data_IF_619058081893
#
_entry.id   IF_619058081893
#
_cell.length_a   1.000
_cell.length_b   1.000
_cell.length_c   1.000
_cell.angle_alpha   90.00
_cell.angle_beta   90.00
_cell.angle_gamma   90.00
#
_symmetry.space_group_name_H-M   'P 1'
#
loop_
_entity.id
_entity.type
_entity.pdbx_description
1 polymer ?
#
# COMPACT_ATOMS: atom_id res chain seq x y z
N UNK A 1 -3.01 6.49 21.89
CA UNK A 1 -3.73 7.74 20.75
C UNK A 1 -4.77 6.95 20.23
N UNK A 2 -5.68 8.04 20.38
CA UNK A 2 -7.26 7.53 19.94
C UNK A 2 -7.27 7.47 18.11
N UNK A 3 -6.69 6.85 17.53
CA UNK A 3 -6.44 7.50 15.66
C UNK A 3 -8.23 7.53 15.35
N UNK A 4 -8.21 8.81 15.13
CA UNK A 4 -9.55 8.95 14.57
C UNK A 4 -9.74 8.50 13.01
N UNK A 5 -11.21 7.88 12.99
CA UNK A 5 -11.47 7.43 11.36
C UNK A 5 -11.00 8.21 10.68
N UNK A 6 -11.85 9.06 10.55
CA UNK A 6 -11.88 10.42 9.81
C UNK A 6 -10.70 10.88 9.17
N UNK A 7 -9.87 10.79 9.84
CA UNK A 7 -7.97 11.28 9.31
C UNK A 7 -7.43 10.30 9.16
N UNK A 8 -7.75 8.75 9.02
CA UNK A 8 -7.28 7.70 8.31
C UNK A 8 -7.51 7.40 6.86
N UNK A 9 -9.14 7.47 6.92
CA UNK A 9 -9.91 8.01 5.59
C UNK A 9 -9.35 9.25 4.39
N UNK A 10 -9.43 10.56 5.13
CA UNK A 10 -8.69 11.13 4.76
C UNK A 10 -7.18 10.80 4.25
N UNK A 11 -6.84 10.39 4.46
CA UNK A 11 -4.99 10.10 4.25
C UNK A 11 -5.45 8.61 2.88
N UNK A 12 -5.89 7.90 3.50
CA UNK A 12 -6.26 6.79 2.29
C UNK A 12 -7.16 7.28 1.08
N UNK A 13 -7.91 8.29 1.19
CA UNK A 13 -8.35 9.00 -0.18
C UNK A 13 -7.12 9.53 -0.56
N UNK A 14 -6.25 10.38 -0.18
CA UNK A 14 -5.09 11.03 -0.84
C UNK A 14 -3.92 10.41 -1.28
N UNK A 15 -4.13 8.62 -0.60
CA UNK A 15 -3.30 7.72 -1.40
C UNK A 15 -3.70 7.37 -3.14
N UNK A 16 -4.67 7.02 -3.02
CA UNK A 16 -5.78 6.66 -4.05
C UNK A 16 -5.50 7.86 -5.23
N UNK A 17 -6.00 8.89 -4.44
CA UNK A 17 -6.08 10.33 -5.21
C UNK A 17 -4.49 9.86 -5.90
N UNK A 18 -3.74 10.35 -5.51
CA UNK A 18 -2.37 10.17 -5.53
C UNK A 18 -1.94 9.06 -6.92
N UNK A 19 -1.97 8.14 -6.36
CA UNK A 19 -1.84 6.71 -7.33
C UNK A 19 -2.62 6.61 -8.48
N UNK A 20 -4.32 7.34 -9.03
CA UNK A 20 -4.71 7.34 -9.78
C UNK A 20 -4.30 8.52 -10.52
N UNK A 21 -4.10 9.87 -9.87
CA UNK A 21 -4.36 10.91 -10.38
C UNK A 21 -5.75 11.44 -10.63
N UNK A 22 -6.14 11.94 -11.98
CA UNK A 22 -7.27 12.72 -12.96
C UNK A 22 -7.88 11.48 -13.25
N UNK A 23 -7.78 10.23 -12.94
CA UNK A 23 -8.39 8.82 -14.30
C UNK A 23 -9.31 8.48 -12.80
N UNK A 24 -10.28 7.47 -13.36
CA UNK A 24 -10.76 6.73 -12.58
C UNK A 24 -9.76 5.27 -12.09
N UNK A 25 -10.48 4.59 -11.27
CA UNK A 25 -9.72 3.49 -11.08
C UNK A 25 -10.15 2.19 -11.81
N UNK A 26 -9.20 1.75 -12.55
CA UNK A 26 -9.98 0.65 -13.60
C UNK A 26 -10.00 -0.66 -12.61
N UNK A 27 -10.50 -1.84 -13.37
CA UNK A 27 -11.01 -2.95 -13.00
C UNK A 27 -9.53 -3.90 -12.26
N UNK A 28 -8.53 -3.67 -12.75
CA UNK A 28 -7.31 -4.01 -12.21
C UNK A 28 -6.80 -3.73 -11.18
N UNK A 29 -6.49 -2.25 -11.44
CA UNK A 29 -6.03 -0.95 -10.02
C UNK A 29 -7.00 -1.39 -8.81
N UNK A 30 -8.56 -1.74 -8.72
CA UNK A 30 -8.71 -2.03 -7.70
C UNK A 30 -8.72 -3.71 -7.27
N UNK A 31 -8.63 -4.26 -7.95
CA UNK A 31 -8.05 -5.49 -8.00
C UNK A 31 -7.06 -5.97 -7.26
N UNK A 32 -5.87 -5.07 -7.38
CA UNK A 32 -4.45 -4.50 -6.88
C UNK A 32 -4.82 -4.30 -4.97
N UNK A 33 -5.28 -3.21 -5.01
CA UNK A 33 -5.47 -2.89 -4.02
C UNK A 33 -6.42 -3.73 -3.06
N UNK A 34 -7.41 -4.36 -3.67
CA UNK A 34 -8.11 -5.37 -2.67
C UNK A 34 -7.39 -6.78 -2.25
N UNK A 35 -6.44 -7.19 -3.52
CA UNK A 35 -5.24 -7.95 -2.75
C UNK A 35 -4.12 -7.22 -1.86
N UNK A 36 -3.64 -6.23 -2.03
CA UNK A 36 -2.89 -5.51 -0.97
C UNK A 36 -3.85 -5.47 0.37
N UNK A 37 -4.94 -5.63 0.37
CA UNK A 37 -5.89 -5.74 2.02
C UNK A 37 -5.57 -7.30 2.32
N UNK A 38 -5.53 -8.25 1.30
CA UNK A 38 -5.43 -9.21 2.17
C UNK A 38 -4.20 -9.69 2.21
N UNK A 39 -3.43 -9.17 1.17
CA UNK A 39 -1.80 -9.95 1.90
C UNK A 39 -1.25 -8.95 3.10
N UNK A 40 -1.84 -7.87 3.32
CA UNK A 40 -1.25 -7.31 4.31
C UNK A 40 -1.90 -7.90 5.75
N UNK A 41 -3.18 -8.23 5.85
CA UNK A 41 -4.03 -8.84 6.69
C UNK A 41 -3.38 -10.53 6.83
N UNK A 42 -2.78 -11.09 5.75
CA UNK A 42 -2.15 -12.72 6.03
C UNK A 42 -1.06 -12.50 6.05
N UNK A 43 -0.09 -12.32 5.21
CA UNK A 43 1.47 -11.90 5.44
C UNK A 43 2.25 -10.81 5.87
N UNK A 44 1.46 -10.20 6.07
CA UNK A 44 1.53 -8.58 7.00
C UNK A 44 2.76 -8.19 5.80
N UNK A 45 3.24 -6.96 6.23
CA UNK A 45 3.76 -5.96 6.01
C UNK A 45 5.39 -6.23 5.31
N UNK A 46 6.30 -6.69 5.79
CA UNK A 46 7.60 -7.01 5.59
C UNK A 46 7.78 -7.93 3.58
N UNK A 47 6.78 -9.00 4.19
CA UNK A 47 5.79 -10.01 3.03
C UNK A 47 5.20 -8.74 1.73
N UNK A 48 5.01 -8.32 1.61
CA UNK A 48 3.98 -6.95 1.23
C UNK A 48 5.43 -6.26 0.17
N UNK A 49 5.95 -5.25 0.84
CA UNK A 49 7.36 -4.88 0.30
C UNK A 49 8.12 -6.09 -0.18
N UNK A 50 8.07 -7.46 0.33
CA UNK A 50 9.49 -8.40 -0.32
C UNK A 50 8.88 -9.05 -1.65
N UNK A 51 7.14 -8.77 -1.77
CA UNK A 51 6.41 -8.59 -3.23
C UNK A 51 6.85 -7.88 -4.13
N UNK A 52 6.47 -6.45 -3.74
CA UNK A 52 6.82 -5.31 -4.81
C UNK A 52 8.92 -5.94 -5.20
N UNK A 53 9.58 -6.10 -4.41
CA UNK A 53 11.05 -5.93 -4.82
C UNK A 53 11.40 -7.86 -5.66
N UNK A 54 10.49 -8.56 -5.17
CA UNK A 54 10.78 -9.99 -6.26
C UNK A 54 11.14 -10.02 -7.50
N UNK A 55 12.30 -10.17 -7.81
CA UNK A 55 12.47 -10.14 -9.21
C UNK A 55 12.63 -11.43 -10.25
N UNK A 56 11.41 -12.48 -9.83
CA UNK A 56 11.70 -13.80 -10.34
C UNK A 56 10.54 -13.14 -11.66
N UNK A 57 11.05 -13.81 -12.74
CA UNK A 57 10.96 -13.37 -14.39
C UNK A 57 9.80 -14.06 -14.84
N UNK A 58 8.81 -14.22 -14.17
CA UNK A 58 7.20 -14.08 -14.32
C UNK A 58 6.92 -13.15 -14.71
N UNK A 59 7.14 -11.59 -15.39
CA UNK A 59 6.36 -10.75 -16.29
C UNK A 59 5.06 -10.86 -16.71
N UNK A 60 4.12 -11.85 -15.86
CA UNK A 60 2.78 -11.70 -15.47
C UNK A 60 2.05 -10.21 -15.55
N UNK A 61 0.79 -10.37 -16.48
CA UNK A 61 0.11 -9.05 -16.58
C UNK A 61 -0.45 -8.87 -15.26
N UNK A 62 -0.87 -9.77 -14.76
CA UNK A 62 -0.91 -9.57 -12.94
C UNK A 62 -0.15 -8.78 -12.17
N UNK A 63 1.31 -8.69 -12.12
CA UNK A 63 2.27 -8.61 -11.65
C UNK A 63 2.42 -7.03 -11.95
N UNK A 64 2.48 -6.91 -13.34
CA UNK A 64 2.80 -5.77 -13.79
C UNK A 64 1.65 -4.71 -13.96
N UNK A 65 0.17 -4.88 -12.83
CA UNK A 65 -0.62 -4.01 -12.56
C UNK A 65 -0.21 -4.20 -11.50
N UNK A 66 -0.42 -5.28 -10.12
CA UNK A 66 -0.14 -5.13 -8.82
C UNK A 66 0.44 -4.12 -8.65
N UNK A 67 2.45 -4.20 -8.98
CA UNK A 67 3.14 -4.25 -8.67
C UNK A 67 2.78 -2.34 -8.20
N UNK A 68 2.81 -1.53 -9.11
CA UNK A 68 2.65 0.24 -9.12
C UNK A 68 1.39 0.78 -8.07
N UNK A 69 0.68 -0.04 -8.36
CA UNK A 69 -0.20 0.20 -6.92
C UNK A 69 0.13 0.13 -5.57
N UNK A 70 0.85 -1.07 -5.52
CA UNK A 70 1.51 -1.71 -4.11
C UNK A 70 2.59 -0.58 -4.00
N UNK A 71 3.23 -0.85 -4.55
CA UNK A 71 4.65 0.70 -4.32
C UNK A 71 4.07 1.60 -3.93
N UNK A 72 3.35 2.22 -4.92
CA UNK A 72 2.67 3.93 -4.35
C UNK A 72 1.90 3.72 -3.09
N UNK A 73 1.08 2.90 -2.56
CA UNK A 73 0.48 2.82 -1.38
C UNK A 73 1.02 2.35 -0.49
N UNK A 74 2.28 1.51 -0.47
CA UNK A 74 3.06 1.02 0.66
C UNK A 74 4.39 2.22 0.82
N UNK A 75 4.89 3.45 -0.26
CA UNK A 75 5.66 4.30 -0.24
C UNK A 75 4.96 4.81 0.56
N UNK A 76 3.82 5.92 0.82
CA UNK A 76 2.55 6.93 0.85
C UNK A 76 2.64 6.41 2.46
N UNK A 77 2.41 4.93 2.71
CA UNK A 77 2.47 4.59 4.22
C UNK A 77 3.99 4.64 5.07
N UNK A 78 4.75 4.93 4.07
CA UNK A 78 6.02 4.96 5.02
C UNK A 78 6.48 6.35 4.97
N UNK A 79 6.36 7.23 3.83
CA UNK A 79 6.64 8.90 4.18
C UNK A 79 5.64 9.34 2.83
N UNK A 80 5.07 10.25 3.77
CA UNK A 80 3.53 10.72 2.56
C UNK A 80 4.02 11.41 2.01
N UNK A 81 4.86 12.11 2.23
CA UNK A 81 5.76 13.75 1.39
C UNK A 81 6.99 13.25 0.63
N UNK A 82 7.40 12.49 0.50
CA UNK A 82 8.82 11.34 -0.30
C UNK A 82 8.35 10.18 0.04
N UNK A 83 7.43 9.32 -0.65
CA UNK A 83 7.32 8.00 -1.04
C UNK A 83 8.55 7.30 -1.39
N UNK A 84 9.76 6.54 -0.63
CA UNK A 84 10.71 5.59 -1.16
C UNK A 84 9.87 4.92 -2.62
N UNK A 85 10.79 4.74 -3.39
CA UNK A 85 10.45 3.99 -4.85
C UNK A 85 10.69 2.23 -4.42
N UNK A 86 10.44 1.28 -5.01
CA UNK A 86 10.44 -0.07 -4.42
C UNK A 86 11.57 -0.86 -3.63
N UNK A 87 13.00 -0.34 -4.32
CA UNK A 87 14.16 -0.75 -3.75
C UNK A 87 14.65 -0.46 -2.36
N UNK A 88 14.54 0.77 -2.21
CA UNK A 88 14.33 2.17 -1.42
C UNK A 88 13.73 1.47 -0.10
N UNK A 89 12.11 1.56 -1.00
CA UNK A 89 11.08 0.80 0.16
C UNK A 89 11.11 -0.41 1.09
N UNK A 90 11.46 -1.52 0.70
CA UNK A 90 12.17 -3.02 0.80
C UNK A 90 13.38 -2.15 2.30
N UNK A 91 14.27 -2.02 1.58
CA UNK A 91 15.30 -1.30 2.41
C UNK A 91 14.52 -0.89 3.77
N UNK A 92 13.54 0.27 3.90
CA UNK A 92 13.08 1.22 4.69
C UNK A 92 12.70 0.52 5.51
N UNK A 93 11.79 -0.67 5.03
CA UNK A 93 11.04 -1.41 6.05
C UNK A 93 11.54 -2.35 6.63
N UNK A 94 12.66 -3.04 6.14
CA UNK A 94 13.71 -3.66 6.92
C UNK A 94 14.69 -3.51 7.93
N UNK A 95 15.02 -2.01 7.80
CA UNK A 95 15.63 -1.24 8.48
C UNK A 95 14.81 -1.03 9.64
N UNK A 96 13.59 -0.45 9.28
CA UNK A 96 12.46 0.21 10.05
C UNK A 96 12.55 -1.64 11.37
N UNK A 97 12.00 -2.63 11.02
CA UNK A 97 11.75 -3.93 11.17
C UNK A 97 12.80 -4.35 12.62
N UNK A 98 14.00 -4.16 12.31
CA UNK A 98 15.38 -3.89 13.09
C UNK A 98 16.09 -3.09 13.89
N UNK A 99 15.69 -2.26 13.71
CA UNK A 99 16.34 -0.53 14.61
C UNK A 99 15.13 -0.20 15.31
N UNK A 100 13.76 -0.29 15.03
CA UNK A 100 12.98 0.23 15.66
C UNK A 100 11.32 -0.51 15.72
N UNK A 101 11.48 -1.63 16.52
CA UNK A 101 10.54 -2.73 16.23
C UNK A 101 8.87 -2.15 16.39
N UNK A 102 9.16 -1.69 17.02
CA UNK A 102 7.75 -0.98 17.94
C UNK A 102 7.16 0.42 16.78
N UNK A 103 8.10 0.74 16.07
CA UNK A 103 7.80 1.66 14.86
C UNK A 103 6.54 0.45 13.84
N UNK A 104 7.87 -0.18 13.16
CA UNK A 104 7.08 -1.35 12.50
C UNK A 104 6.02 -2.13 12.95
N UNK A 105 5.98 -1.92 14.26
CA UNK A 105 4.44 -2.52 14.57
C UNK A 105 3.74 -1.62 14.86
N UNK A 106 3.88 -0.26 14.84
CA UNK A 106 2.59 0.57 14.78
C UNK A 106 2.29 1.01 13.50
N UNK A 107 3.77 1.12 12.40
CA UNK A 107 3.30 1.02 10.75
C UNK A 107 3.01 -0.16 10.06
N UNK A 108 2.68 -1.44 10.25
CA UNK A 108 2.05 -2.52 10.34
C UNK A 108 0.67 -2.42 10.96
N UNK A 109 0.21 -2.12 11.88
CA UNK A 109 -1.24 -1.80 12.44
C UNK A 109 -1.61 -0.80 12.28
N UNK A 110 -1.27 0.30 11.24
CA UNK A 110 -1.45 1.36 10.47
C UNK A 110 -1.91 1.03 9.07
N UNK A 111 -1.17 -0.02 8.19
CA UNK A 111 -1.70 -0.43 7.29
C UNK A 111 -3.04 -1.28 6.96
N UNK A 112 -3.02 -1.78 8.43
CA UNK A 112 -4.21 -2.96 8.23
C UNK A 112 -5.61 -2.03 8.47
N UNK A 113 -5.47 -1.01 9.42
CA UNK A 113 -6.78 0.28 9.27
C UNK A 113 -6.56 0.81 7.89
N UNK A 114 -5.81 1.03 7.17
CA UNK A 114 -5.69 1.98 6.20
C UNK A 114 -6.34 1.17 4.55
N UNK A 115 -5.91 -0.03 5.15
CA UNK A 115 -6.15 -0.97 3.42
C UNK A 115 -7.79 -1.52 3.84
N UNK A 116 -8.56 -0.91 4.62
CA UNK A 116 -9.82 -0.87 4.97
C UNK A 116 -10.48 0.09 3.90
N UNK A 117 -9.58 1.47 4.13
CA UNK A 117 -9.73 2.70 3.64
C UNK A 117 -9.75 3.08 2.29
N UNK A 118 -8.22 2.29 1.81
CA UNK A 118 -7.96 2.13 -0.28
C UNK A 118 -8.95 1.15 -0.09
N UNK A 119 -9.56 0.08 0.20
CA UNK A 119 -10.75 -0.86 -0.46
C UNK A 119 -11.84 -0.13 -0.58
N UNK A 120 -12.22 1.02 0.10
CA UNK A 120 -13.29 1.96 0.03
C UNK A 120 -13.19 2.81 -0.97
N UNK A 121 -12.04 3.59 -0.99
CA UNK A 121 -11.47 4.87 -1.78
C UNK A 121 -11.69 4.46 -3.13
N UNK A 122 -10.55 2.93 -3.63
CA UNK A 122 -10.91 2.73 -4.96
C UNK A 122 -12.01 2.30 -5.54
N UNK A 123 -12.97 1.66 -5.15
CA UNK A 123 -14.20 1.47 -5.22
C UNK A 123 -15.10 2.77 -5.67
N UNK A 124 -15.00 3.69 -4.39
CA UNK A 124 -15.65 5.07 -4.80
C UNK A 124 -15.03 5.62 -5.49
N UNK A 125 -13.96 5.41 -6.59
CA UNK A 125 -13.21 5.97 -8.10
C UNK A 125 -13.55 4.79 -8.95
N UNK A 126 -14.31 3.48 -8.54
CA UNK A 126 -14.19 2.89 -9.85
C UNK A 126 -15.57 2.93 -10.39
N UNK A 127 -14.59 3.66 -12.36
CA UNK A 127 -16.18 4.10 -12.76
C UNK A 127 -17.26 3.22 -12.68
N UNK A 128 -18.70 3.32 -12.99
CA UNK A 128 -19.85 2.22 -12.85
C UNK A 128 -20.12 1.81 -14.16
#
# INVERSE_FOLDING_TARGET
MTIRSEQISLSAHGHIQRYKGKAAMEGDDLTAVLRLSQHLRVFGLLSAVGYVNQSNDQNGKIRERTVPVWESLLGQLIDEKNPPKRKDLMEAVVKMAKTDPDLYLETWRRSLVLANHWNFWARAYQEG
#
